data_IF_244702158280
#
_entry.id   IF_244702158280
#
_cell.length_a   1.000
_cell.length_b   1.000
_cell.length_c   1.000
_cell.angle_alpha   90.00
_cell.angle_beta   90.00
_cell.angle_gamma   90.00
#
_symmetry.space_group_name_H-M   'P 1'
#
loop_
_entity.id
_entity.type
_entity.pdbx_description
1 polymer ?
#
# COMPACT_ATOMS: atom_id res chain seq x y z
N UNK A 1 -20.79 1.98 -7.69
CA UNK A 1 -19.77 2.15 -8.11
C UNK A 1 -19.00 1.01 -8.18
N UNK A 2 -18.27 0.95 -7.02
CA UNK A 2 -17.83 -0.28 -6.52
C UNK A 2 -18.30 -1.15 -5.80
N UNK A 3 -19.41 -2.00 -7.30
CA UNK A 3 -20.37 -2.89 -6.50
C UNK A 3 -19.73 -4.28 -7.60
N UNK A 4 -19.05 -4.03 -8.75
CA UNK A 4 -18.87 -5.23 -9.56
C UNK A 4 -17.26 -5.77 -9.44
N UNK A 5 -16.52 -5.42 -7.78
CA UNK A 5 -15.41 -6.34 -7.72
C UNK A 5 -14.44 -6.46 -8.54
N UNK A 6 -13.18 -6.71 -8.46
CA UNK A 6 -11.79 -7.18 -9.22
C UNK A 6 -11.33 -5.72 -9.60
N UNK A 7 -11.42 -4.38 -8.80
CA UNK A 7 -10.60 -3.26 -8.84
C UNK A 7 -10.06 -3.56 -8.05
N UNK A 8 -8.42 -2.13 -8.78
CA UNK A 8 -6.92 -2.48 -8.16
C UNK A 8 -7.32 -0.81 -7.90
N UNK A 9 -7.06 -0.26 -6.67
CA UNK A 9 -6.75 0.85 -6.25
C UNK A 9 -5.62 1.64 -5.67
N UNK A 10 -5.33 2.98 -6.00
CA UNK A 10 -4.31 2.72 -5.70
C UNK A 10 -4.12 4.74 -5.38
N UNK A 11 -3.80 4.66 -4.43
CA UNK A 11 -3.75 6.32 -3.05
C UNK A 11 -2.77 6.19 -2.09
N UNK A 12 -2.44 7.31 -1.65
CA UNK A 12 -1.22 7.42 -0.95
C UNK A 12 -1.95 7.63 0.16
N UNK A 13 -3.32 7.30 0.65
CA UNK A 13 -4.19 7.33 1.71
C UNK A 13 -5.46 6.47 1.81
N UNK A 14 -5.88 6.04 2.79
CA UNK A 14 -6.89 4.97 3.18
C UNK A 14 -8.09 5.22 4.06
N UNK A 15 -7.87 6.16 4.99
CA UNK A 15 -8.65 6.39 5.81
C UNK A 15 -10.24 7.10 5.51
N UNK A 16 -10.27 7.52 4.88
CA UNK A 16 -11.86 7.84 4.04
C UNK A 16 -12.40 6.95 3.18
N UNK A 17 -11.78 5.44 2.67
CA UNK A 17 -12.49 4.76 1.77
C UNK A 17 -13.33 4.08 2.77
N UNK A 18 -14.59 3.44 2.32
CA UNK A 18 -15.22 2.84 3.16
C UNK A 18 -15.04 1.58 3.26
N UNK A 19 -14.17 0.66 4.78
CA UNK A 19 -13.71 -0.36 4.64
C UNK A 19 -14.40 -1.45 3.80
N UNK A 20 -15.43 -1.67 3.55
CA UNK A 20 -15.72 -2.97 2.89
C UNK A 20 -15.85 -2.71 1.54
N UNK A 21 -14.71 -1.67 0.89
CA UNK A 21 -14.24 -2.15 -0.39
C UNK A 21 -13.47 -2.83 -0.91
N UNK A 22 -12.70 -3.49 0.71
CA UNK A 22 -11.61 -3.70 -0.21
C UNK A 22 -11.34 -4.99 0.78
N UNK A 23 -11.09 -5.98 0.37
CA UNK A 23 -10.89 -7.51 0.79
C UNK A 23 -9.44 -7.63 1.09
N UNK A 24 -8.35 -6.85 0.40
CA UNK A 24 -6.88 -6.65 0.60
C UNK A 24 -6.57 -5.21 0.97
N UNK A 25 -5.28 -4.44 1.63
CA UNK A 25 -4.88 -3.95 1.58
C UNK A 25 -3.37 -3.39 1.72
N UNK A 26 -2.94 -3.33 0.54
CA UNK A 26 -1.42 -3.61 0.51
C UNK A 26 -0.61 -1.55 1.08
N UNK A 27 0.44 -1.78 1.67
CA UNK A 27 1.24 -0.84 2.05
C UNK A 27 2.57 -1.15 1.20
N UNK A 28 3.03 -0.53 0.36
CA UNK A 28 4.53 -0.54 -0.40
C UNK A 28 5.33 0.74 0.86
N UNK A 29 6.42 -0.29 0.77
CA UNK A 29 7.29 0.31 1.91
C UNK A 29 8.89 0.39 1.31
N UNK A 30 9.48 1.33 1.25
CA UNK A 30 10.23 1.62 0.43
C UNK A 30 11.74 2.06 1.92
N UNK A 31 13.36 1.81 1.60
CA UNK A 31 13.98 2.13 2.12
C UNK A 31 14.00 4.12 1.96
N UNK A 32 14.42 4.58 2.81
CA UNK A 32 14.56 5.78 2.81
C UNK A 32 15.50 6.74 1.54
N UNK A 33 16.71 6.00 1.75
CA UNK A 33 17.56 6.70 0.62
C UNK A 33 16.92 6.11 -0.23
N UNK A 34 17.13 5.15 -0.75
CA UNK A 34 15.98 5.00 -2.07
C UNK A 34 14.68 5.70 -2.25
N UNK A 35 14.00 6.00 -1.58
CA UNK A 35 12.93 6.77 -1.49
C UNK A 35 13.40 7.80 -1.86
N UNK A 36 14.30 8.96 -1.16
CA UNK A 36 14.78 10.34 -1.41
C UNK A 36 15.19 9.90 -2.56
N UNK A 37 15.93 9.37 -3.12
CA UNK A 37 16.53 9.40 -4.71
C UNK A 37 15.31 9.16 -5.60
N UNK A 38 14.03 8.59 -5.56
CA UNK A 38 13.27 8.16 -6.20
C UNK A 38 12.36 9.73 -6.35
N UNK A 39 11.82 10.35 -4.96
CA UNK A 39 11.12 11.32 -4.60
C UNK A 39 12.41 13.10 -5.78
N UNK A 40 13.42 13.01 -5.52
CA UNK A 40 14.82 13.94 -5.97
C UNK A 40 14.22 13.74 -7.53
N UNK A 41 14.82 12.36 -8.02
CA UNK A 41 14.37 12.07 -9.38
C UNK A 41 13.20 12.74 -10.13
N UNK A 42 12.43 12.79 -9.07
CA UNK A 42 11.43 13.65 -9.66
C UNK A 42 10.62 14.82 -9.78
N UNK A 43 11.84 15.46 -9.27
CA UNK A 43 12.02 16.98 -9.16
C UNK A 43 11.31 17.36 -7.64
N UNK A 44 10.78 16.43 -6.69
CA UNK A 44 10.82 17.18 -5.38
C UNK A 44 12.17 17.88 -5.25
N UNK A 45 11.54 18.88 -4.15
CA UNK A 45 12.63 19.56 -3.20
C UNK A 45 12.04 20.47 -1.88
N UNK A 46 12.84 20.53 -1.52
CA UNK A 46 12.48 21.17 -0.17
C UNK A 46 11.49 20.54 0.91
N UNK A 47 10.48 21.44 0.98
CA UNK A 47 9.76 20.92 2.30
C UNK A 47 9.12 19.75 1.37
N UNK A 48 8.32 19.91 0.54
CA UNK A 48 7.53 18.64 -0.13
C UNK A 48 8.72 17.74 -0.09
N UNK A 49 9.97 17.27 -0.29
CA UNK A 49 10.65 16.00 -0.38
C UNK A 49 10.71 15.80 1.17
N UNK A 50 10.99 16.17 2.14
CA UNK A 50 11.13 16.68 3.27
C UNK A 50 10.19 15.64 4.20
N UNK A 51 8.88 16.44 3.81
CA UNK A 51 7.39 15.46 4.49
C UNK A 51 7.43 14.59 3.97
N UNK A 52 7.73 14.27 2.85
CA UNK A 52 7.46 12.63 2.19
C UNK A 52 8.55 11.77 2.53
N UNK A 53 9.51 12.05 3.16
CA UNK A 53 10.72 11.33 3.39
C UNK A 53 10.18 10.98 5.13
N UNK A 54 10.13 11.91 6.10
CA UNK A 54 9.56 11.68 7.41
C UNK A 54 8.60 11.10 7.41
N UNK A 55 7.67 11.36 6.52
CA UNK A 55 5.78 10.53 6.27
C UNK A 55 6.54 9.10 6.27
N UNK A 56 7.45 8.57 5.63
CA UNK A 56 7.56 6.58 5.56
C UNK A 56 8.55 6.38 6.80
N UNK A 57 9.36 7.57 7.45
CA UNK A 57 9.99 7.43 8.32
C UNK A 57 9.15 7.19 9.51
N UNK A 58 8.24 7.63 9.51
CA UNK A 58 7.19 7.18 10.81
C UNK A 58 6.09 6.16 10.51
N UNK A 59 6.12 5.50 9.44
CA UNK A 59 5.04 5.05 9.11
C UNK A 59 3.75 5.24 8.76
N UNK A 60 3.65 6.32 8.43
CA UNK A 60 2.45 6.57 9.15
C UNK A 60 1.44 6.69 7.61
N UNK A 61 1.16 5.66 6.91
CA UNK A 61 0.22 5.20 5.99
C UNK A 61 0.13 3.81 6.33
N UNK A 62 1.39 2.86 6.88
CA UNK A 62 0.93 1.87 7.29
C UNK A 62 0.20 1.49 8.89
N UNK A 63 0.46 3.03 9.66
CA UNK A 63 -0.53 2.98 11.21
C UNK A 63 -1.97 3.60 10.81
N UNK A 64 -2.09 4.55 9.70
CA UNK A 64 -3.30 4.24 9.17
C UNK A 64 -4.33 3.46 8.34
N UNK A 65 -3.65 2.62 7.67
CA UNK A 65 -4.03 1.33 6.75
C UNK A 65 -4.34 0.12 8.29
N UNK A 66 -3.33 0.07 9.21
CA UNK A 66 -3.70 -1.17 10.24
C UNK A 66 -5.16 -0.11 11.28
N UNK A 67 -5.24 1.17 11.41
CA UNK A 67 -6.27 1.58 12.03
C UNK A 67 -7.44 1.62 11.31
N UNK A 68 -7.59 1.59 10.07
CA UNK A 68 -9.03 2.16 9.09
C UNK A 68 -9.43 0.40 8.99
N UNK A 69 -8.75 -0.60 8.97
CA UNK A 69 -8.64 -1.67 8.18
C UNK A 69 -8.34 -2.98 8.73
N UNK A 70 -9.27 -4.22 9.28
CA UNK A 70 -8.31 -5.02 9.79
C UNK A 70 -7.41 -6.01 9.43
N UNK A 71 -6.46 -5.85 10.74
CA UNK A 71 -4.77 -6.51 10.71
C UNK A 71 -4.73 -7.33 9.69
N UNK A 72 -5.94 -8.63 9.72
CA UNK A 72 -5.51 -9.60 8.63
C UNK A 72 -5.63 -9.65 7.08
N UNK A 73 -6.42 -8.28 6.75
CA UNK A 73 -6.21 -7.81 5.21
C UNK A 73 -5.13 -7.05 4.86
N UNK A 74 -4.43 -6.44 6.16
CA UNK A 74 -3.25 -5.25 6.02
C UNK A 74 -1.60 -5.92 5.09
N UNK A 75 -1.20 -6.05 3.72
CA UNK A 75 -0.02 -6.59 3.45
C UNK A 75 0.93 -5.62 3.79
N UNK A 76 2.01 -5.21 4.47
CA UNK A 76 3.18 -4.32 4.28
C UNK A 76 4.27 -5.00 3.68
N UNK A 77 4.20 -4.63 2.50
CA UNK A 77 5.24 -5.13 0.84
C UNK A 77 6.67 -4.23 0.84
N UNK A 78 7.44 -4.93 0.71
CA UNK A 78 9.09 -3.82 0.97
C UNK A 78 8.98 -3.87 -0.77
N UNK A 79 9.49 -2.59 -0.90
CA UNK A 79 9.44 -2.08 -2.65
C UNK A 79 10.57 -1.11 -3.26
N UNK A 80 12.41 -1.75 -2.71
CA UNK A 80 13.27 -1.16 -2.81
C UNK A 80 14.03 -1.42 -4.51
N UNK A 81 13.41 -2.15 -4.91
CA UNK A 81 13.79 -3.12 -6.33
C UNK A 81 13.08 -3.69 -7.55
N UNK A 82 13.34 -3.67 -8.51
CA UNK A 82 12.68 -4.48 -9.26
C UNK A 82 12.21 -5.68 -9.13
N UNK A 83 13.11 -6.38 -8.28
CA UNK A 83 12.97 -7.78 -7.57
C UNK A 83 11.81 -7.88 -6.58
N UNK A 84 12.02 -6.92 -5.78
CA UNK A 84 10.65 -7.00 -4.64
C UNK A 84 9.67 -6.40 -5.52
N UNK A 85 9.61 -6.02 -6.91
CA UNK A 85 8.26 -5.73 -7.18
C UNK A 85 8.13 -7.17 -8.08
N UNK A 86 8.61 -7.90 -8.59
CA UNK A 86 8.58 -9.29 -9.11
C UNK A 86 7.84 -10.69 -7.96
N UNK A 87 8.31 -10.43 -7.15
CA UNK A 87 8.17 -10.67 -5.72
C UNK A 87 6.72 -10.43 -5.44
N UNK A 88 6.46 -8.94 -5.29
CA UNK A 88 4.98 -8.48 -4.99
C UNK A 88 4.01 -8.68 -6.17
N UNK A 89 3.91 -9.07 -7.13
CA UNK A 89 3.22 -9.57 -8.42
C UNK A 89 3.29 -11.11 -8.29
N UNK A 90 3.94 -11.79 -7.89
CA UNK A 90 3.80 -13.12 -7.25
C UNK A 90 2.58 -13.75 -5.92
N UNK A 91 3.19 -12.48 -5.15
CA UNK A 91 2.36 -13.02 -3.71
C UNK A 91 0.99 -12.46 -4.01
N UNK A 92 0.75 -11.20 -4.74
CA UNK A 92 -0.69 -10.84 -4.77
C UNK A 92 -1.02 -11.77 -6.25
N UNK A 93 -0.75 -11.95 -7.29
CA UNK A 93 -1.15 -13.39 -7.84
C UNK A 93 -1.57 -14.11 -7.19
N UNK A 94 -0.83 -15.04 -6.14
CA UNK A 94 -0.98 -16.49 -5.30
C UNK A 94 -2.35 -15.60 -4.41
N UNK A 95 -2.15 -14.61 -4.11
CA UNK A 95 -3.19 -14.00 -3.08
C UNK A 95 -5.20 -13.66 -3.88
N UNK A 96 -4.63 -13.37 -5.43
CA UNK A 96 -6.11 -13.35 -6.04
C UNK A 96 -6.62 -14.28 -6.30
N UNK A 97 -5.57 -15.96 -6.65
CA UNK A 97 -5.93 -16.73 -6.73
C UNK A 97 -6.78 -17.88 -6.01
N UNK A 98 -5.78 -17.53 -5.00
CA UNK A 98 -6.71 -17.99 -3.47
C UNK A 98 -8.11 -17.14 -2.74
N UNK A 99 -8.34 -16.35 -3.51
CA UNK A 99 -9.14 -15.54 -2.77
C UNK A 99 -10.68 -15.85 -3.07
N UNK A 100 -11.52 -16.21 -2.17
CA UNK A 100 -12.89 -17.01 -1.97
C UNK A 100 -13.69 -15.74 -1.11
N UNK A 101 -14.78 -15.53 -2.07
CA UNK A 101 -16.02 -14.48 -1.69
C UNK A 101 -16.10 -14.85 -0.56
N UNK A 102 -16.50 -14.04 0.71
CA UNK A 102 -17.30 -14.15 1.78
C UNK A 102 -16.37 -13.94 3.21
N UNK A 103 -14.65 -14.32 2.96
CA UNK A 103 -14.11 -13.91 3.72
C UNK A 103 -14.36 -12.84 5.08
N UNK A 104 -14.78 -11.64 4.07
CA UNK A 104 -14.93 -10.43 4.71
C UNK A 104 -16.09 -10.08 5.79
N UNK A 105 -16.60 -10.95 5.95
CA UNK A 105 -18.20 -10.99 6.74
C UNK A 105 -17.68 -11.84 7.83
N UNK A 106 -17.40 -11.72 9.07
CA UNK A 106 -17.43 -12.37 9.65
C UNK A 106 -16.67 -11.53 11.39
#
# INVERSE_FOLDING_TARGET
>A
MMEKGGNIVDYHGCDFFPERWFDCVVVLQTDNSILYDRLSSRGYMGPKLANNIECEIFQVLLEEAKTSYSEDIVMAMRSDSVNDISRNVSVLTEWVNNWIPGRSSQ
#
